data_IF_635522174737
#
_entry.id   IF_635522174737
#
_cell.length_a   1.000
_cell.length_b   1.000
_cell.length_c   1.000
_cell.angle_alpha   90.00
_cell.angle_beta   90.00
_cell.angle_gamma   90.00
#
_symmetry.space_group_name_H-M   'P 1'
#
loop_
_entity.id
_entity.type
_entity.pdbx_description
1 polymer ?
#
# COMPACT_ATOMS: atom_id res chain seq x y z
N UNK A 1 12.07 4.92 -25.91
CA UNK A 1 12.37 3.92 -24.71
C UNK A 1 12.67 4.22 -23.84
N UNK A 2 12.34 3.97 -22.40
CA UNK A 2 12.77 4.27 -21.21
C UNK A 2 13.16 5.39 -20.19
N UNK A 3 11.96 5.97 -20.21
CA UNK A 3 12.10 6.95 -18.38
C UNK A 3 12.13 6.24 -17.11
N UNK A 4 12.90 6.49 -16.53
CA UNK A 4 12.87 5.21 -15.23
C UNK A 4 12.44 6.39 -14.38
N UNK A 5 11.02 6.03 -13.67
CA UNK A 5 9.84 6.77 -13.13
C UNK A 5 9.50 6.29 -11.99
N UNK A 6 10.82 5.12 -11.36
CA UNK A 6 10.31 4.28 -10.23
C UNK A 6 11.54 4.13 -9.95
N UNK A 7 12.07 5.55 -8.56
CA UNK A 7 13.85 5.42 -8.24
C UNK A 7 14.31 7.16 -7.91
N UNK A 8 13.01 8.32 -7.12
CA UNK A 8 12.99 9.68 -6.65
C UNK A 8 11.85 9.54 -6.11
N UNK A 9 11.69 9.86 -4.68
CA UNK A 9 10.94 10.87 -4.17
C UNK A 9 9.70 10.78 -3.57
N UNK A 10 9.27 9.14 -2.99
CA UNK A 10 8.28 9.63 -1.65
C UNK A 10 8.18 10.95 -1.05
N UNK A 11 8.10 11.55 -1.00
CA UNK A 11 8.97 13.12 -0.14
C UNK A 11 7.35 12.75 0.93
N UNK A 12 7.37 12.39 2.09
CA UNK A 12 6.49 12.10 3.32
C UNK A 12 6.03 13.80 3.93
N UNK A 13 4.86 14.15 3.10
CA UNK A 13 4.09 15.12 3.70
C UNK A 13 3.75 14.62 5.26
N UNK A 14 4.56 15.31 5.99
CA UNK A 14 4.35 15.44 7.43
C UNK A 14 3.09 15.48 8.32
N UNK A 15 2.53 14.25 8.90
CA UNK A 15 1.38 14.11 10.25
C UNK A 15 2.62 14.25 11.02
N UNK A 16 3.08 15.56 11.58
CA UNK A 16 3.38 16.04 12.75
C UNK A 16 3.20 14.85 14.37
N UNK A 17 4.13 13.92 14.17
CA UNK A 17 4.35 13.40 15.50
C UNK A 17 5.81 13.30 15.91
N UNK A 18 5.51 13.85 17.50
CA UNK A 18 7.18 14.26 18.17
C UNK A 18 8.22 13.23 17.67
N UNK A 19 9.54 13.67 16.92
CA UNK A 19 10.36 12.88 16.72
C UNK A 19 11.17 12.57 18.35
N UNK A 20 11.51 11.34 18.63
CA UNK A 20 12.28 11.31 18.99
C UNK A 20 13.44 10.37 17.83
N UNK A 21 14.94 10.69 17.76
CA UNK A 21 15.66 10.47 16.46
C UNK A 21 16.09 9.18 17.23
N UNK A 22 16.68 8.06 16.10
CA UNK A 22 18.27 7.71 16.29
C UNK A 22 17.90 6.97 15.01
N UNK A 23 18.87 7.12 13.99
CA UNK A 23 19.72 6.35 12.92
C UNK A 23 19.77 4.76 13.95
N UNK A 24 18.92 3.34 13.22
CA UNK A 24 19.60 2.37 13.71
C UNK A 24 18.19 1.23 13.06
N UNK A 25 18.62 0.18 12.54
CA UNK A 25 17.79 -1.11 11.82
C UNK A 25 16.39 -1.09 12.85
N UNK A 26 15.72 -1.42 11.75
CA UNK A 26 14.27 -1.19 12.40
C UNK A 26 14.06 -2.46 13.29
N UNK A 27 13.32 -2.00 14.29
CA UNK A 27 13.03 -2.82 16.18
C UNK A 27 12.26 -4.30 15.48
N UNK A 28 13.19 -5.42 16.20
CA UNK A 28 12.54 -6.46 15.80
C UNK A 28 11.30 -6.36 16.33
N UNK A 29 10.66 -7.07 14.90
CA UNK A 29 8.96 -7.10 15.33
C UNK A 29 9.24 -8.61 15.79
N UNK A 30 8.71 -8.07 17.07
CA UNK A 30 8.69 -8.81 18.27
C UNK A 30 7.16 -9.80 17.62
N UNK A 31 7.50 -10.94 17.97
CA UNK A 31 6.38 -11.79 17.25
C UNK A 31 4.86 -11.03 17.77
N UNK A 32 4.38 -11.01 16.28
CA UNK A 32 2.88 -10.18 16.48
C UNK A 32 2.11 -10.51 15.12
N UNK A 33 0.92 -11.13 15.63
CA UNK A 33 0.39 -10.82 14.25
C UNK A 33 -0.67 -10.22 13.32
N UNK A 34 -0.17 -9.89 11.85
CA UNK A 34 -0.53 -8.44 11.55
C UNK A 34 -1.48 -8.53 10.35
N UNK A 35 -2.14 -8.02 10.68
CA UNK A 35 -3.79 -7.61 9.49
C UNK A 35 -2.94 -6.62 8.21
N UNK A 36 -3.09 -7.29 7.05
CA UNK A 36 -2.64 -7.18 6.13
C UNK A 36 -4.33 -7.13 4.76
N UNK A 37 -4.11 -6.01 3.99
CA UNK A 37 -4.61 -6.43 2.76
C UNK A 37 -3.84 -5.63 1.64
N UNK A 38 -4.61 -6.68 -0.03
CA UNK A 38 -3.82 -6.19 -0.75
C UNK A 38 -5.01 -6.00 -1.83
N UNK A 39 -4.28 -5.39 -3.22
CA UNK A 39 -5.25 -5.48 -4.49
C UNK A 39 -4.16 -6.65 -5.73
N UNK A 40 -4.44 -7.22 -5.81
CA UNK A 40 -3.43 -8.09 -7.18
C UNK A 40 -4.18 -7.76 -8.47
N UNK A 41 -3.51 -7.45 -9.38
CA UNK A 41 -3.71 -6.62 -10.56
C UNK A 41 -2.65 -7.20 -11.72
N UNK A 42 -3.27 -7.51 -12.75
CA UNK A 42 -1.55 -8.51 -13.95
C UNK A 42 -1.01 -7.45 -14.05
N UNK A 43 -1.62 -5.81 -14.59
CA UNK A 43 -0.86 -4.89 -15.48
C UNK A 43 -0.93 -3.49 -14.35
N UNK A 44 0.90 -3.23 -14.61
CA UNK A 44 1.20 -2.03 -13.53
C UNK A 44 0.71 -1.00 -14.01
N UNK A 45 -0.47 -0.64 -15.09
CA UNK A 45 -0.91 0.60 -15.30
C UNK A 45 -1.75 0.70 -14.99
N UNK A 46 -2.78 -0.29 -14.26
CA UNK A 46 -3.83 -0.59 -13.50
C UNK A 46 -3.85 -0.84 -12.13
N UNK A 47 -2.37 -1.05 -11.35
CA UNK A 47 -1.95 -0.56 -10.13
C UNK A 47 -1.93 0.77 -9.90
N UNK A 48 -1.19 1.72 -10.97
CA UNK A 48 -1.25 2.79 -11.22
C UNK A 48 -1.97 4.13 -10.92
N UNK A 49 -3.75 3.37 -11.81
CA UNK A 49 -4.38 4.16 -11.94
C UNK A 49 -5.32 3.43 -9.93
N UNK A 50 -4.75 2.59 -9.56
CA UNK A 50 -6.07 2.33 -8.30
C UNK A 50 -4.71 2.84 -7.35
N UNK A 51 -3.98 3.22 -7.45
CA UNK A 51 -2.95 4.17 -6.68
C UNK A 51 -3.10 5.80 -6.83
N UNK A 52 -3.61 6.48 -8.01
CA UNK A 52 -4.58 7.71 -7.91
C UNK A 52 -5.64 7.89 -7.35
N UNK A 53 -6.71 6.94 -8.02
CA UNK A 53 -7.84 6.75 -7.18
C UNK A 53 -7.94 6.61 -5.24
N UNK A 54 -7.15 5.67 -4.89
CA UNK A 54 -6.80 5.69 -3.59
C UNK A 54 -6.04 7.08 -2.95
N UNK A 55 -5.71 7.87 -3.52
CA UNK A 55 -4.87 9.19 -3.31
C UNK A 55 -5.92 10.41 -2.99
N UNK A 56 -6.46 10.13 -4.08
CA UNK A 56 -8.08 11.25 -4.70
C UNK A 56 -9.30 10.95 -3.29
N UNK A 57 -8.73 9.43 -2.75
CA UNK A 57 -10.14 9.32 -1.57
C UNK A 57 -11.05 8.12 -1.54
N UNK A 58 -10.89 7.62 -2.71
CA UNK A 58 -11.75 6.56 -3.15
C UNK A 58 -11.08 5.45 -1.30
N UNK A 59 -12.17 4.81 -1.29
CA UNK A 59 -12.05 3.68 -0.41
C UNK A 59 -11.38 2.39 -0.99
N UNK A 60 -10.27 1.84 -0.57
CA UNK A 60 -9.57 0.63 -0.86
C UNK A 60 -10.06 -0.49 -0.68
N UNK A 61 -11.15 -0.69 -0.19
CA UNK A 61 -11.76 -2.01 -0.02
C UNK A 61 -12.76 -1.83 -1.29
N UNK A 62 -13.13 -0.86 -1.95
CA UNK A 62 -14.09 -0.96 -2.74
C UNK A 62 -13.27 -1.55 -3.97
N UNK A 63 -12.49 -0.54 -4.40
CA UNK A 63 -11.76 -0.88 -5.28
C UNK A 63 -10.49 -2.74 -4.89
N UNK A 64 -10.76 -3.16 -4.06
CA UNK A 64 -10.07 -4.17 -4.07
C UNK A 64 -11.20 -5.49 -4.34
N UNK A 65 -12.09 -5.24 -3.93
CA UNK A 65 -13.29 -6.15 -4.52
C UNK A 65 -13.64 -6.07 -5.88
N UNK A 66 -13.59 -4.77 -6.48
CA UNK A 66 -14.25 -4.21 -7.76
C UNK A 66 -12.97 -5.20 -8.71
N UNK A 67 -11.06 -4.56 -8.44
CA UNK A 67 -10.09 -4.80 -9.18
C UNK A 67 -9.45 -5.90 -8.87
N UNK A 68 -9.08 -6.61 -7.54
CA UNK A 68 -8.46 -7.37 -7.51
C UNK A 68 -8.81 -8.98 -7.96
N UNK A 69 -7.54 -9.72 -8.63
CA UNK A 69 -8.00 -10.54 -9.37
C UNK A 69 -7.32 -11.91 -8.05
N UNK A 70 -7.54 -11.73 -6.89
CA UNK A 70 -6.86 -12.83 -5.97
C UNK A 70 -8.43 -12.72 -5.52
N UNK A 71 -8.53 -14.09 -4.94
CA UNK A 71 -9.77 -14.60 -3.84
C UNK A 71 -10.23 -13.85 -2.68
N UNK A 72 -9.58 -13.01 -2.04
CA UNK A 72 -9.45 -12.22 -1.22
C UNK A 72 -10.50 -10.96 -1.40
N UNK A 73 -10.10 -10.76 -3.36
CA UNK A 73 -11.51 -10.23 -3.41
C UNK A 73 -12.75 -10.04 -2.80
N UNK A 74 -13.11 -11.00 -2.38
CA UNK A 74 -14.91 -11.43 -1.47
C UNK A 74 -14.56 -10.40 -0.18
N UNK A 75 -13.58 -10.53 0.42
CA UNK A 75 -13.36 -9.92 1.79
C UNK A 75 -12.38 -8.42 1.75
N UNK A 76 -12.27 -8.19 0.34
CA UNK A 76 -12.31 -6.46 0.32
C UNK A 76 -10.37 -6.44 0.31
N UNK A 77 -9.16 -7.53 0.06
CA UNK A 77 -8.42 -7.95 -0.35
C UNK A 77 -7.71 -8.13 1.02
N UNK A 78 -8.56 -8.67 2.12
CA UNK A 78 -8.14 -8.87 3.72
C UNK A 78 -7.28 -9.89 3.72
N UNK A 79 -6.29 -10.47 3.89
CA UNK A 79 -5.50 -11.54 3.91
C UNK A 79 -5.30 -12.44 5.46
N UNK A 80 -5.98 -11.69 6.49
CA UNK A 80 -5.88 -12.30 7.96
C UNK A 80 -5.17 -11.87 8.46
N UNK A 81 -5.03 -12.54 9.72
CA UNK A 81 -3.97 -12.08 10.85
C UNK A 81 -2.89 -13.42 11.39
#
# INVERSE_FOLDING_TARGET
MGKGKYGTGYQKKGQSSKGSGKSGGGAPIRGGKIKASHILVDKFSRAQELREDIQAGEKFESLAQKFSTCPSKKKSGNLGD
#
